data_IF_149695452128
#
_entry.id   IF_149695452128
#
_cell.length_a   1.000
_cell.length_b   1.000
_cell.length_c   1.000
_cell.angle_alpha   90.00
_cell.angle_beta   90.00
_cell.angle_gamma   90.00
#
_symmetry.space_group_name_H-M   'P 1'
#
loop_
_entity.id
_entity.type
_entity.pdbx_description
1 polymer ?
#
# COMPACT_ATOMS: atom_id res chain seq x y z
N UNK A 1 13.51 -11.58 13.15
CA UNK A 1 13.57 -11.67 11.35
C UNK A 1 12.15 -11.19 11.25
N UNK A 2 12.07 -9.79 10.39
CA UNK A 2 10.71 -9.43 9.77
C UNK A 2 10.79 -9.08 8.37
N UNK A 3 9.62 -9.80 8.02
CA UNK A 3 9.33 -9.72 6.49
C UNK A 3 8.70 -8.46 6.17
N UNK A 4 8.71 -7.63 5.44
CA UNK A 4 8.11 -6.21 4.76
C UNK A 4 7.35 -6.74 2.79
N UNK A 5 6.44 -7.17 3.33
CA UNK A 5 6.34 -7.60 1.54
C UNK A 5 5.26 -6.88 1.07
N UNK A 6 5.54 -6.21 0.28
CA UNK A 6 4.35 -6.11 -0.83
C UNK A 6 3.55 -7.30 -1.14
N UNK A 7 2.04 -6.51 -1.50
CA UNK A 7 1.25 -8.07 -2.06
C UNK A 7 0.57 -7.96 -3.44
N UNK A 8 0.11 -7.10 -4.01
CA UNK A 8 0.07 -7.31 -5.38
C UNK A 8 1.23 -7.57 -6.61
N UNK A 9 1.33 -8.61 -7.35
CA UNK A 9 2.33 -8.92 -7.94
C UNK A 9 3.71 -9.23 -7.25
N UNK A 10 3.55 -9.42 -5.70
CA UNK A 10 4.33 -9.96 -5.06
C UNK A 10 4.37 -11.26 -4.40
N UNK A 11 3.47 -11.19 -3.17
CA UNK A 11 2.34 -12.46 -2.65
C UNK A 11 1.47 -13.21 -3.37
N UNK A 12 0.62 -12.25 -4.82
CA UNK A 12 -0.79 -12.64 -5.40
C UNK A 12 0.05 -12.49 -6.87
N UNK A 13 -0.51 -13.48 -7.40
CA UNK A 13 -0.60 -13.46 -9.20
C UNK A 13 -0.83 -12.23 -9.50
N UNK A 14 0.03 -11.33 -10.59
CA UNK A 14 -0.30 -9.90 -10.86
C UNK A 14 -1.83 -9.99 -11.96
N UNK A 15 -2.15 -11.05 -12.63
CA UNK A 15 -3.43 -11.18 -13.49
C UNK A 15 -4.62 -11.63 -12.78
N UNK A 16 -4.29 -13.13 -11.58
CA UNK A 16 -5.16 -13.69 -11.60
C UNK A 16 -5.37 -13.77 -9.88
N UNK A 17 -4.51 -12.49 -8.97
CA UNK A 17 -4.35 -13.21 -7.78
C UNK A 17 -4.26 -14.05 -6.84
N UNK A 18 -3.69 -14.82 -7.61
CA UNK A 18 -3.58 -16.50 -7.24
C UNK A 18 -2.49 -16.33 -6.46
N UNK A 19 -2.88 -17.20 -5.19
CA UNK A 19 -1.88 -17.18 -3.69
C UNK A 19 -1.84 -18.42 -3.01
N UNK A 20 -2.23 -19.50 -3.65
CA UNK A 20 -1.95 -21.15 -2.99
C UNK A 20 -0.34 -21.55 -3.54
N UNK A 21 0.19 -20.99 -4.00
CA UNK A 21 1.67 -21.13 -4.22
C UNK A 21 2.58 -20.77 -3.37
N UNK A 22 2.49 -19.46 -2.46
CA UNK A 22 3.15 -19.06 -1.86
C UNK A 22 2.68 -19.45 -0.55
N UNK A 23 1.80 -20.06 -0.10
CA UNK A 23 1.40 -20.42 0.96
C UNK A 23 2.10 -21.34 1.85
N UNK A 24 2.26 -22.66 1.46
CA UNK A 24 3.63 -23.48 1.97
C UNK A 24 4.77 -22.48 2.19
N UNK A 25 5.29 -21.76 1.82
CA UNK A 25 6.86 -20.95 2.42
C UNK A 25 5.84 -19.47 3.37
N UNK A 26 4.67 -19.59 3.10
CA UNK A 26 4.48 -18.24 4.44
C UNK A 26 4.36 -19.33 5.83
N UNK A 27 3.67 -20.84 5.33
CA UNK A 27 3.40 -21.42 7.13
C UNK A 27 4.96 -21.58 7.39
N UNK A 28 5.74 -22.18 6.48
CA UNK A 28 7.23 -22.12 7.03
C UNK A 28 7.90 -21.18 7.75
N UNK A 29 7.87 -20.24 7.40
CA UNK A 29 8.28 -18.69 8.03
C UNK A 29 7.62 -18.36 9.13
N UNK A 30 6.43 -18.82 9.06
CA UNK A 30 5.48 -18.85 10.48
C UNK A 30 6.01 -19.79 11.25
N UNK A 31 6.59 -20.63 11.41
CA UNK A 31 6.82 -21.96 12.20
C UNK A 31 8.28 -21.57 12.52
N UNK A 32 9.27 -20.78 11.83
CA UNK A 32 10.24 -19.85 12.18
C UNK A 32 10.37 -18.96 13.16
N UNK A 33 9.05 -18.66 13.65
CA UNK A 33 8.77 -16.87 14.40
C UNK A 33 9.10 -16.03 13.29
N UNK A 34 9.27 -15.76 11.97
CA UNK A 34 9.04 -15.29 11.37
C UNK A 34 7.85 -14.20 11.13
N UNK A 35 7.85 -12.71 11.41
CA UNK A 35 6.90 -12.35 11.54
C UNK A 35 6.45 -11.46 9.64
N UNK A 36 5.74 -11.89 9.23
CA UNK A 36 5.87 -11.05 7.81
C UNK A 36 4.22 -9.72 7.82
N UNK A 37 4.81 -8.79 7.63
CA UNK A 37 3.76 -7.59 7.08
C UNK A 37 4.01 -7.07 5.89
N UNK A 38 2.59 -7.57 5.60
CA UNK A 38 1.72 -6.98 4.25
C UNK A 38 2.08 -5.48 4.38
N UNK A 39 2.49 -4.58 3.29
CA UNK A 39 2.85 -3.18 2.85
C UNK A 39 1.76 -3.31 1.36
N UNK A 40 0.60 -2.53 1.64
CA UNK A 40 -0.07 -2.53 0.54
C UNK A 40 -0.44 -0.72 0.17
N UNK A 41 -1.19 -0.71 -1.32
CA UNK A 41 -1.93 0.33 -1.66
C UNK A 41 -3.42 0.09 -0.83
N UNK A 42 -3.78 -1.10 -0.72
CA UNK A 42 -4.64 -1.76 -0.33
C UNK A 42 -5.69 -1.10 0.53
N UNK A 43 -7.01 -1.26 1.30
CA UNK A 43 -7.54 -0.49 2.33
C UNK A 43 -7.40 -1.43 3.41
N UNK A 44 -7.75 -0.56 4.30
CA UNK A 44 -7.78 -2.20 5.32
C UNK A 44 -8.47 -3.12 5.39
N UNK A 45 -9.72 -3.13 4.71
CA UNK A 45 -10.88 -4.05 4.65
C UNK A 45 -10.56 -5.07 3.48
N UNK A 46 -9.77 -4.58 2.61
CA UNK A 46 -9.25 -5.60 1.64
C UNK A 46 -7.76 -6.42 2.16
N UNK A 47 -7.33 -5.53 3.08
CA UNK A 47 -5.99 -6.56 3.57
C UNK A 47 -6.42 -7.00 4.74
N UNK A 48 -7.45 -6.89 5.44
CA UNK A 48 -8.38 -8.36 6.44
C UNK A 48 -8.45 -9.62 5.80
N UNK A 49 -9.21 -9.39 4.28
CA UNK A 49 -9.58 -10.47 3.89
C UNK A 49 -8.07 -11.30 3.32
N UNK A 50 -6.92 -10.52 3.17
CA UNK A 50 -5.68 -11.18 2.41
C UNK A 50 -4.64 -11.97 3.59
N UNK A 51 -4.93 -10.61 4.41
CA UNK A 51 -4.47 -11.47 5.71
C UNK A 51 -4.78 -12.85 6.13
N UNK A 52 -6.23 -12.63 6.15
CA UNK A 52 -7.12 -14.23 6.70
C UNK A 52 -6.36 -15.34 5.43
N UNK A 53 -6.71 -15.27 4.34
CA UNK A 53 -6.19 -15.93 2.56
C UNK A 53 -4.88 -16.24 2.95
N UNK A 54 -3.94 -15.88 3.18
CA UNK A 54 -2.67 -16.12 3.54
C UNK A 54 -2.25 -16.64 4.70
N UNK A 55 -2.92 -16.28 6.19
CA UNK A 55 -2.81 -16.80 7.15
C UNK A 55 -1.65 -16.12 8.32
N UNK A 56 -2.01 -14.46 7.58
CA UNK A 56 -0.97 -13.62 8.60
C UNK A 56 -2.11 -12.61 9.29
N UNK A 57 -2.76 -13.40 9.69
CA UNK A 57 -4.03 -12.49 10.53
C UNK A 57 -2.92 -12.15 12.06
N UNK A 58 -3.00 -11.33 12.76
CA UNK A 58 -2.64 -11.18 14.41
C UNK A 58 -0.98 -10.48 13.88
N UNK A 59 -1.07 -10.61 12.22
CA UNK A 59 0.49 -9.53 12.27
C UNK A 59 -0.05 -8.09 11.68
N UNK A 60 1.00 -6.63 11.72
CA UNK A 60 0.83 -5.54 11.60
C UNK A 60 0.71 -5.50 9.95
N UNK A 61 -0.33 -4.68 9.88
CA UNK A 61 -0.48 -4.19 8.18
C UNK A 61 -0.70 -2.53 8.22
N UNK A 62 0.47 -2.30 6.62
CA UNK A 62 0.40 -1.15 6.19
C UNK A 62 -0.60 -0.93 5.48
N UNK A 63 -1.05 -0.07 5.37
CA UNK A 63 -2.27 0.63 4.80
C UNK A 63 -2.15 1.33 4.10
N UNK A 64 -2.91 1.57 2.54
CA UNK A 64 -3.33 2.61 1.75
C UNK A 64 -1.89 3.29 1.05
N UNK A 65 -0.65 2.23 1.04
CA UNK A 65 0.46 2.92 0.55
C UNK A 65 1.41 3.73 1.13
N UNK A 66 1.24 3.18 3.15
CA UNK A 66 1.83 3.76 3.97
C UNK A 66 1.21 4.72 4.89
N UNK A 67 -0.21 5.06 4.69
CA UNK A 67 -0.90 6.08 5.23
C UNK A 67 -1.14 5.73 6.25
N UNK A 68 -2.09 4.44 6.63
CA UNK A 68 -1.97 4.21 8.36
C UNK A 68 -1.35 2.87 8.46
N UNK A 69 -0.96 2.28 10.11
CA UNK A 69 -0.79 1.20 10.29
C UNK A 69 -1.56 0.53 11.20
N UNK A 70 -1.81 -0.67 10.89
CA UNK A 70 -3.18 -1.27 11.63
C UNK A 70 -2.06 -2.25 12.71
N UNK A 71 -2.27 -2.19 13.77
CA UNK A 71 -1.51 -2.75 14.71
C UNK A 71 -2.54 -3.96 15.34
N UNK A 72 -2.47 -5.17 15.63
CA UNK A 72 -3.49 -6.11 16.22
C UNK A 72 -3.68 -5.98 17.38
N UNK A 73 -4.94 -6.12 17.76
CA UNK A 73 -5.11 -5.87 19.44
C UNK A 73 -3.98 -7.01 20.05
N UNK A 74 -3.24 -6.67 21.00
CA UNK A 74 -2.49 -8.15 21.86
C UNK A 74 -1.31 -8.19 21.48
N UNK A 75 -1.16 -7.51 20.23
CA UNK A 75 0.08 -7.10 19.23
C UNK A 75 1.73 -6.65 19.88
N UNK A 76 2.65 -7.40 20.59
CA UNK A 76 3.98 -6.65 21.29
C UNK A 76 4.09 -4.75 20.66
N UNK A 77 4.16 -4.83 19.79
CA UNK A 77 4.53 -3.40 19.33
C UNK A 77 3.88 -2.40 19.80
N UNK A 78 2.00 -3.09 20.13
CA UNK A 78 1.40 -1.75 20.70
C UNK A 78 2.38 -1.07 21.64
N UNK A 79 3.31 -2.02 22.77
CA UNK A 79 3.38 -1.56 23.78
C UNK A 79 4.75 -0.59 24.03
N UNK A 80 5.21 -0.53 22.66
CA UNK A 80 6.55 0.52 21.81
C UNK A 80 6.39 1.50 21.36
N UNK A 81 4.99 1.53 20.59
CA UNK A 81 4.29 2.38 19.62
C UNK A 81 3.56 3.65 20.45
N UNK A 82 3.96 4.46 19.86
CA UNK A 82 3.27 6.09 20.29
C UNK A 82 1.78 5.66 19.52
N UNK A 83 0.77 5.16 19.81
CA UNK A 83 -0.84 4.95 19.40
C UNK A 83 -1.10 6.18 19.21
N UNK A 84 -2.14 6.29 18.44
CA UNK A 84 -2.81 7.80 18.16
C UNK A 84 -4.62 7.09 18.83
N UNK A 85 -4.34 8.36 19.87
CA UNK A 85 -4.87 8.03 21.30
C UNK A 85 -6.43 8.01 21.01
N UNK A 86 -7.22 8.51 19.44
CA UNK A 86 -8.47 8.50 18.89
C UNK A 86 -8.57 8.06 17.22
N UNK A 87 -7.47 7.62 17.01
CA UNK A 87 -7.29 7.46 15.08
C UNK A 87 -7.68 5.87 15.32
N UNK A 88 -8.66 5.30 14.07
CA UNK A 88 -9.23 4.21 13.52
C UNK A 88 -7.60 2.93 13.79
N UNK A 89 -6.88 3.29 13.81
CA UNK A 89 -5.35 2.70 13.65
C UNK A 89 -4.19 2.84 14.36
N UNK A 90 -3.71 2.14 14.82
CA UNK A 90 -3.09 2.13 15.62
C UNK A 90 -1.43 3.36 15.40
N UNK A 91 -1.17 4.10 14.25
CA UNK A 91 -0.92 4.28 13.30
C UNK A 91 -1.35 5.06 12.20
N UNK A 92 -1.90 6.24 12.27
CA UNK A 92 -2.19 7.15 11.21
C UNK A 92 -0.89 8.15 10.98
N UNK A 93 -0.36 8.30 9.15
CA UNK A 93 0.46 8.79 9.44
C UNK A 93 -0.17 9.65 8.23
N UNK A 94 -1.17 9.64 7.83
CA UNK A 94 -1.99 10.46 6.87
C UNK A 94 -3.01 11.68 7.22
N UNK A 95 -2.99 13.06 7.00
CA UNK A 95 -4.58 13.39 7.26
C UNK A 95 -5.77 12.68 6.00
N UNK A 96 -6.83 12.86 7.00
CA UNK A 96 -7.82 12.01 6.46
C UNK A 96 -8.34 12.41 5.17
N UNK A 97 -8.77 11.71 4.20
CA UNK A 97 -9.01 12.16 2.44
C UNK A 97 -10.27 13.35 2.70
N UNK A 98 -10.92 13.08 3.51
CA UNK A 98 -12.42 14.12 3.62
C UNK A 98 -12.03 15.81 4.11
N UNK A 99 -10.16 15.85 4.29
CA UNK A 99 -9.72 17.19 4.84
C UNK A 99 -9.25 17.73 3.83
N UNK A 100 -8.73 17.14 2.33
CA UNK A 100 -8.23 17.70 1.63
C UNK A 100 -8.90 17.41 0.21
N UNK A 101 -9.37 16.46 -0.11
CA UNK A 101 -10.09 16.12 -1.58
C UNK A 101 -10.93 17.45 -2.13
N UNK A 102 -12.05 18.16 -0.75
CA UNK A 102 -12.19 19.31 -1.39
C UNK A 102 -11.79 20.32 -2.49
N UNK A 103 -10.55 20.27 -2.02
CA UNK A 103 -9.71 21.30 -2.88
C UNK A 103 -9.09 20.94 -3.90
N UNK A 104 -9.30 19.13 -3.60
CA UNK A 104 -8.44 19.02 -5.07
C UNK A 104 -9.73 18.78 -6.34
N UNK A 105 -11.07 18.52 -5.82
CA UNK A 105 -11.97 18.27 -6.58
C UNK A 105 -12.29 20.07 -6.93
N UNK A 106 -12.44 20.93 -6.12
CA UNK A 106 -12.09 22.12 -6.72
C UNK A 106 -11.04 22.78 -7.49
N UNK A 107 -10.16 22.52 -7.62
CA UNK A 107 -8.92 22.17 -9.01
C UNK A 107 -9.24 21.77 -10.12
N UNK A 108 -9.95 20.04 -9.94
CA UNK A 108 -10.44 20.15 -10.74
C UNK A 108 -11.15 20.08 -11.88
N UNK A 109 -12.13 20.89 -11.05
CA UNK A 109 -13.62 21.38 -11.84
C UNK A 109 -13.19 23.05 -12.46
N UNK A 110 -12.23 23.46 -11.61
CA UNK A 110 -11.88 25.39 -12.12
C UNK A 110 -11.23 24.70 -13.97
N UNK A 111 -10.03 23.72 -14.02
CA UNK A 111 -8.99 23.77 -14.73
C UNK A 111 -10.23 22.53 -16.06
N UNK A 112 -11.70 22.53 -15.59
CA UNK A 112 -12.50 21.39 -16.15
C UNK A 112 -11.68 20.40 -16.42
N UNK A 113 -10.43 19.28 -15.73
CA UNK A 113 -9.74 18.20 -15.79
C UNK A 113 -10.54 16.86 -16.02
N UNK A 114 -9.93 16.03 -16.91
CA UNK A 114 -10.79 14.87 -17.22
C UNK A 114 -10.44 13.95 -16.46
N UNK A 115 -10.76 14.04 -14.72
CA UNK A 115 -10.06 13.58 -13.74
C UNK A 115 -11.21 12.25 -12.96
N UNK A 116 -11.49 11.40 -13.31
CA UNK A 116 -12.50 10.80 -12.59
C UNK A 116 -12.08 9.74 -11.31
N UNK A 117 -12.16 10.23 -10.28
CA UNK A 117 -11.88 9.20 -8.85
C UNK A 117 -12.81 7.90 -8.62
N UNK A 118 -11.71 7.08 -8.27
CA UNK A 118 -12.79 5.62 -8.09
C UNK A 118 -13.74 5.52 -6.81
N UNK A 119 -13.86 6.42 -6.13
CA UNK A 119 -15.08 6.42 -5.28
C UNK A 119 -15.94 7.60 -6.33
N UNK A 120 -16.01 8.24 -7.63
CA UNK A 120 -17.17 8.38 -8.11
C UNK A 120 -17.38 7.15 -9.43
N UNK A 121 -17.31 6.35 -9.58
CA UNK A 121 -17.56 4.60 -9.70
C UNK A 121 -18.40 3.82 -9.17
N UNK A 122 -19.23 3.53 -10.08
CA UNK A 122 -20.28 2.25 -9.19
C UNK A 122 -19.27 1.54 -9.18
N UNK A 123 -20.19 0.15 -7.97
CA UNK A 123 -19.06 -1.12 -7.61
C UNK A 123 -18.94 -2.01 -9.16
N UNK A 124 -19.86 -1.93 -9.82
CA UNK A 124 -19.50 -2.62 -10.91
C UNK A 124 -18.63 -2.18 -12.20
N UNK A 125 -18.64 -0.96 -12.19
CA UNK A 125 -17.69 -0.35 -13.03
C UNK A 125 -16.36 -0.30 -12.40
N UNK A 126 -16.15 -0.14 -11.19
CA UNK A 126 -14.88 -0.74 -10.64
C UNK A 126 -14.68 -1.76 -10.67
N UNK A 127 -15.34 -2.93 -10.63
CA UNK A 127 -15.08 -4.43 -10.97
C UNK A 127 -14.45 -4.71 -12.25
N UNK A 128 -15.54 -4.19 -13.11
CA UNK A 128 -15.02 -4.37 -14.48
C UNK A 128 -13.80 -3.76 -15.03
N UNK A 129 -13.47 -2.58 -14.51
CA UNK A 129 -12.00 -1.67 -14.52
C UNK A 129 -10.71 -2.58 -14.33
N UNK A 130 -11.11 -3.14 -13.27
CA UNK A 130 -10.18 -3.86 -12.32
C UNK A 130 -9.97 -5.08 -12.04
N UNK A 131 -10.79 -6.23 -12.55
CA UNK A 131 -11.10 -7.30 -12.36
C UNK A 131 -11.20 -7.70 -11.35
N UNK A 132 -11.75 -7.02 -10.10
CA UNK A 132 -12.07 -7.80 -9.01
C UNK A 132 -13.36 -8.34 -9.26
N UNK A 133 -13.77 -9.06 -8.17
CA UNK A 133 -14.70 -9.43 -7.76
C UNK A 133 -15.95 -8.82 -7.33
N UNK A 134 -17.12 -8.37 -7.65
CA UNK A 134 -17.70 -7.09 -6.50
C UNK A 134 -18.15 -7.25 -5.02
N UNK A 135 -18.03 -7.98 -4.12
CA UNK A 135 -17.31 -7.71 -2.83
C UNK A 135 -16.08 -7.55 -2.83
N UNK A 136 -15.04 -7.33 -3.62
CA UNK A 136 -13.71 -7.02 -3.18
C UNK A 136 -13.91 -5.87 -3.74
N UNK A 137 -14.45 -5.28 -4.99
CA UNK A 137 -14.34 -3.71 -5.28
C UNK A 137 -14.89 -2.68 -4.37
N UNK A 138 -16.35 -3.65 -3.55
CA UNK A 138 -16.70 -2.78 -1.89
C UNK A 138 -15.78 -2.38 -1.13
N UNK A 139 -14.61 -3.44 -1.20
CA UNK A 139 -13.94 -3.40 0.04
C UNK A 139 -12.75 -2.28 -0.42
N UNK A 140 -12.44 -2.13 -1.32
CA UNK A 140 -11.66 -1.13 -2.60
C UNK A 140 -12.00 0.15 -2.17
N UNK A 141 -13.05 -0.04 -2.31
CA UNK A 141 -13.86 1.91 -1.48
C UNK A 141 -13.67 2.73 -0.65
N UNK A 142 -13.54 2.01 0.20
CA UNK A 142 -13.70 2.29 1.92
C UNK A 142 -12.59 2.42 2.01
N UNK A 143 -12.01 3.66 1.29
CA UNK A 143 -10.77 4.26 1.40
C UNK A 143 -10.59 5.58 2.70
N UNK A 144 -9.39 6.18 3.38
CA UNK A 144 -10.14 7.04 4.37
C UNK A 144 -8.17 8.18 4.19
N UNK A 145 -7.43 7.35 3.48
CA UNK A 145 -6.38 8.52 3.40
C UNK A 145 -5.56 8.73 2.14
N UNK A 146 -6.34 7.63 0.74
CA UNK A 146 -5.70 7.99 -0.13
C UNK A 146 -6.66 8.15 -1.69
N UNK A 147 -6.75 8.48 -2.63
CA UNK A 147 -7.62 8.47 -3.62
C UNK A 147 -6.96 8.22 -4.96
N UNK A 148 -7.52 7.01 -5.15
CA UNK A 148 -7.29 6.19 -6.49
C UNK A 148 -7.83 7.20 -7.65
N UNK A 149 -7.49 7.53 -9.06
CA UNK A 149 -8.19 8.17 -10.10
C UNK A 149 -7.53 7.48 -11.44
N UNK A 150 -8.83 7.73 -12.24
CA UNK A 150 -7.99 7.95 -14.03
C UNK A 150 -7.79 8.85 -14.50
N UNK A 151 -7.40 9.42 -15.05
CA UNK A 151 -7.29 10.31 -16.57
C UNK A 151 -8.12 9.76 -17.67
N UNK A 152 -8.86 10.37 -18.03
CA UNK A 152 -10.11 9.82 -18.97
C UNK A 152 -9.44 10.72 -20.15
N UNK A 153 -8.71 11.64 -20.27
CA UNK A 153 -7.47 11.90 -21.03
C UNK A 153 -6.41 12.31 -21.15
N UNK A 154 -5.45 12.04 -22.19
CA UNK A 154 -4.02 13.06 -22.00
C UNK A 154 -4.01 13.90 -22.32
N UNK A 155 -3.86 15.06 -21.66
CA UNK A 155 -3.85 16.40 -22.22
C UNK A 155 -3.22 17.60 -21.11
N UNK A 156 -3.29 18.70 -21.98
CA UNK A 156 -2.54 19.91 -21.45
C UNK A 156 -3.51 20.12 -19.61
N UNK A 157 -4.56 19.95 -19.52
CA UNK A 157 -5.17 19.98 -18.44
C UNK A 157 -4.85 19.38 -17.13
N UNK A 158 -4.66 18.31 -17.97
CA UNK A 158 -4.40 16.85 -16.77
C UNK A 158 -3.12 16.88 -16.14
N UNK A 159 -2.34 17.63 -17.61
CA UNK A 159 -0.64 17.98 -17.24
C UNK A 159 -0.74 18.91 -15.89
N UNK A 160 -1.80 19.85 -16.31
CA UNK A 160 -1.80 21.18 -15.04
C UNK A 160 -2.41 20.49 -13.89
N UNK A 161 -3.35 20.31 -13.69
CA UNK A 161 -4.00 19.36 -12.85
C UNK A 161 -2.80 18.93 -11.88
N UNK A 162 -2.04 17.21 -12.47
CA UNK A 162 -0.98 16.93 -11.76
C UNK A 162 0.06 17.51 -11.49
N UNK A 163 0.17 18.87 -12.30
CA UNK A 163 1.69 19.62 -11.96
C UNK A 163 1.34 20.96 -10.39
N UNK A 164 -0.01 20.69 -10.42
CA UNK A 164 -0.53 21.89 -8.62
C UNK A 164 -0.79 21.20 -7.80
N UNK A 165 -0.92 19.88 -8.16
CA UNK A 165 -0.76 18.73 -6.23
C UNK A 165 0.58 18.90 -5.58
N UNK A 166 1.57 19.30 -6.07
CA UNK A 166 2.83 19.34 -5.33
C UNK A 166 2.79 21.06 -4.38
N UNK A 167 1.74 21.71 -4.51
CA UNK A 167 1.41 22.74 -4.09
C UNK A 167 0.55 22.85 -3.13
N UNK A 168 -0.20 22.15 -3.52
CA UNK A 168 -1.07 21.41 -2.04
C UNK A 168 -0.53 20.52 -1.15
N UNK A 169 0.72 20.02 -1.32
CA UNK A 169 1.41 18.32 -0.30
C UNK A 169 0.62 17.66 -0.56
N UNK A 170 0.26 17.60 -1.95
CA UNK A 170 -0.05 16.03 -2.72
C UNK A 170 0.85 15.71 -3.65
N UNK A 171 0.97 14.76 -3.88
CA UNK A 171 1.51 13.63 -5.02
C UNK A 171 0.52 12.82 -5.58
N UNK A 172 0.91 12.77 -6.46
CA UNK A 172 0.10 11.47 -7.24
C UNK A 172 1.11 10.30 -8.09
N UNK A 173 1.13 9.28 -7.82
CA UNK A 173 1.99 8.14 -8.22
C UNK A 173 1.49 6.93 -8.58
N UNK A 174 2.07 6.72 -10.05
CA UNK A 174 1.19 5.77 -11.19
C UNK A 174 1.48 4.15 -10.49
N UNK A 175 -0.25 3.50 -10.03
CA UNK A 175 -0.06 2.24 -10.00
C UNK A 175 -0.43 1.44 -11.27
N UNK A 176 -0.49 0.07 -11.27
CA UNK A 176 -1.06 -0.62 -11.87
C UNK A 176 -2.16 0.19 -12.75
N UNK A 177 -3.74 -0.18 -12.29
CA UNK A 177 -4.42 0.37 -13.20
C UNK A 177 -4.71 1.72 -12.65
N UNK A 178 -4.16 2.22 -11.76
CA UNK A 178 -4.90 3.79 -11.33
C UNK A 178 -3.41 4.41 -10.87
N UNK A 179 -4.10 5.87 -11.05
CA UNK A 179 -2.89 6.73 -10.15
C UNK A 179 -3.31 6.86 -8.50
N UNK A 180 -2.81 6.51 -7.70
CA UNK A 180 -3.11 7.04 -6.72
C UNK A 180 -2.43 8.49 -5.92
N UNK A 181 -3.79 8.77 -5.54
CA UNK A 181 -3.46 10.97 -5.07
C UNK A 181 -2.91 10.23 -3.53
N UNK A 182 -2.27 10.66 -3.21
CA UNK A 182 -2.29 10.60 -1.53
C UNK A 182 -1.14 12.11 -0.91
N UNK A 183 -1.12 12.26 0.19
CA UNK A 183 -0.03 13.41 0.97
C UNK A 183 1.34 12.43 0.40
N UNK A 184 2.02 14.26 -0.03
CA UNK A 184 3.18 13.96 -0.64
C UNK A 184 4.89 12.91 0.31
N UNK A 185 4.37 13.34 2.03
CA UNK A 185 5.00 12.29 2.48
C UNK A 185 4.61 11.15 3.19
N UNK A 186 3.45 10.35 2.32
CA UNK A 186 3.18 9.23 2.71
C UNK A 186 3.71 8.16 1.43
N UNK A 187 4.55 6.97 2.18
CA UNK A 187 4.84 6.15 1.44
C UNK A 187 5.39 5.24 1.81
N UNK A 188 5.43 3.65 1.37
CA UNK A 188 5.42 2.62 1.81
C UNK A 188 6.84 2.10 2.67
N UNK A 189 7.90 3.07 2.55
CA UNK A 189 9.40 3.45 3.08
C UNK A 189 9.31 3.89 4.01
N UNK A 190 8.27 4.90 4.39
CA UNK A 190 7.99 6.14 5.44
C UNK A 190 7.31 5.12 6.47
N UNK A 191 6.11 4.71 6.14
CA UNK A 191 5.61 3.38 7.37
C UNK A 191 6.39 2.32 7.85
N UNK A 192 7.38 1.60 6.87
CA UNK A 192 8.20 0.42 6.85
C UNK A 192 9.44 0.98 8.22
N UNK A 193 9.63 2.64 7.82
CA UNK A 193 10.85 3.19 8.53
C UNK A 193 10.41 2.84 10.08
N UNK A 194 8.74 3.33 10.16
CA UNK A 194 8.27 3.91 11.43
C UNK A 194 8.08 2.66 12.03
N UNK A 195 7.56 0.94 11.45
CA UNK A 195 7.83 -0.45 11.76
C UNK A 195 8.91 -0.93 12.30
N UNK A 196 9.80 -0.15 11.45
CA UNK A 196 11.65 -1.25 11.74
C UNK A 196 11.91 -0.50 12.86
N UNK A 197 11.98 1.26 12.97
CA UNK A 197 11.95 1.49 14.59
C UNK A 197 11.35 1.11 16.11
N UNK A 198 10.26 0.83 15.71
CA UNK A 198 9.21 -0.20 16.71
C UNK A 198 9.90 -1.76 17.00
N UNK A 199 10.04 -2.13 15.82
CA UNK A 199 10.82 -3.59 16.54
C UNK A 199 11.98 -3.51 16.84
N UNK A 200 13.10 -2.66 16.22
CA UNK A 200 14.21 -2.83 16.90
C UNK A 200 14.10 -1.76 18.81
N UNK A 201 13.32 -1.20 19.14
CA UNK A 201 12.46 -1.01 20.38
C UNK A 201 12.27 -2.39 20.87
N UNK A 202 11.44 -3.01 20.62
CA UNK A 202 10.95 -4.44 21.23
C UNK A 202 11.57 -5.61 20.98
N UNK A 203 12.64 -5.71 20.50
CA UNK A 203 13.21 -6.83 20.31
C UNK A 203 14.65 -6.45 20.43
N UNK A 204 15.57 -5.50 20.31
CA UNK A 204 16.80 -5.14 20.50
C UNK A 204 17.30 -4.93 18.58
N UNK A 205 17.84 -5.70 18.58
CA UNK A 205 18.54 -6.72 17.24
C UNK A 205 17.43 -7.36 16.41
N UNK A 206 17.08 -6.90 14.93
CA UNK A 206 15.97 -7.45 14.18
C UNK A 206 16.60 -7.20 12.93
N UNK A 207 16.58 -8.24 11.74
CA UNK A 207 16.70 -8.46 10.36
C UNK A 207 15.73 -8.15 9.82
N UNK A 208 15.96 -7.29 9.02
CA UNK A 208 14.43 -6.87 7.79
C UNK A 208 15.11 -7.52 6.28
N UNK A 209 13.70 -7.42 6.15
CA UNK A 209 13.72 -8.39 4.59
C UNK A 209 12.38 -7.87 3.90
N UNK A 210 13.16 -7.21 2.74
CA UNK A 210 11.53 -6.63 1.92
C UNK A 210 11.54 -7.51 0.65
N UNK A 211 10.31 -7.34 0.07
CA UNK A 211 9.96 -7.73 -0.61
C UNK A 211 8.97 -7.20 -1.75
N UNK A 212 9.18 -6.87 -3.21
CA UNK A 212 8.88 -5.89 -3.82
C UNK A 212 8.73 -6.23 -5.33
N UNK A 213 7.59 -5.60 -5.88
CA UNK A 213 7.96 -5.93 -7.62
C UNK A 213 8.06 -4.83 -8.34
N UNK A 214 7.78 -3.46 -7.69
CA UNK A 214 7.55 -1.92 -8.62
C UNK A 214 8.10 -0.96 -7.93
N UNK A 215 8.44 0.24 -8.62
CA UNK A 215 9.11 1.24 -8.18
C UNK A 215 8.39 1.51 -6.52
N UNK A 216 6.88 1.81 -6.41
CA UNK A 216 6.57 2.38 -5.48
C UNK A 216 6.71 1.73 -4.36
N UNK A 217 7.84 0.41 -3.90
CA UNK A 217 8.20 -0.67 -3.39
C UNK A 217 10.29 -0.30 -3.28
N UNK A 218 10.68 0.64 -3.81
CA UNK A 218 11.64 1.04 -3.58
C UNK A 218 12.11 1.45 -2.56
N UNK A 219 11.27 2.66 -1.90
CA UNK A 219 12.07 3.22 -0.32
C UNK A 219 11.47 2.08 0.76
N UNK A 220 11.20 1.07 0.38
CA UNK A 220 10.63 0.17 1.33
C UNK A 220 11.63 -0.68 1.50
N UNK A 221 12.23 -1.14 0.16
CA UNK A 221 13.31 -1.97 -0.21
C UNK A 221 14.45 -1.78 0.49
N UNK A 222 15.35 -0.47 -0.10
CA UNK A 222 16.54 0.00 0.09
C UNK A 222 16.33 0.14 1.72
N UNK A 223 15.51 0.28 2.13
CA UNK A 223 15.84 0.55 4.13
C UNK A 223 16.15 -1.09 4.84
N UNK A 224 15.59 -2.28 3.63
CA UNK A 224 15.82 -3.64 4.65
C UNK A 224 17.31 -3.68 4.15
N UNK A 225 17.57 -4.95 5.48
CA UNK A 225 19.18 -5.67 5.38
C UNK A 225 19.17 -6.22 3.96
N UNK A 226 17.94 -7.07 3.71
CA UNK A 226 17.71 -7.91 2.47
C UNK A 226 16.74 -7.54 1.71
N UNK A 227 16.69 -7.21 0.56
CA UNK A 227 15.70 -6.92 -0.18
C UNK A 227 16.33 -7.76 -1.65
N UNK A 228 14.32 -8.16 -2.21
CA UNK A 228 13.65 -9.30 -2.92
C UNK A 228 13.34 -8.99 -3.91
N UNK A 229 13.44 -8.59 -5.03
CA UNK A 229 12.71 -8.38 -5.89
C UNK A 229 11.92 -9.23 -6.91
N UNK A 230 10.52 -8.75 -7.13
CA UNK A 230 9.83 -10.54 -7.45
C UNK A 230 9.58 -10.12 -9.09
N UNK A 231 9.95 -11.34 -9.46
CA UNK A 231 9.67 -11.42 -11.23
C UNK A 231 8.20 -11.00 -11.30
N UNK A 232 7.89 -10.13 -12.47
CA UNK A 232 6.58 -9.96 -13.67
C UNK A 232 6.55 -11.21 -13.87
N UNK A 233 4.92 -11.75 -14.35
CA UNK A 233 4.90 -12.72 -14.92
C UNK A 233 5.36 -12.46 -16.60
N UNK A 234 5.79 -11.51 -17.05
CA UNK A 234 6.78 -11.43 -18.40
C UNK A 234 7.71 -12.07 -18.68
N UNK A 235 8.10 -12.08 -17.00
CA UNK A 235 9.75 -13.14 -16.86
C UNK A 235 10.59 -11.56 -16.56
N UNK A 236 10.41 -10.00 -16.43
CA UNK A 236 11.13 -8.90 -16.32
C UNK A 236 11.00 -8.64 -14.83
N UNK A 237 11.30 -7.81 -14.59
CA UNK A 237 11.97 -6.94 -13.37
C UNK A 237 11.41 -5.74 -13.60
N UNK A 238 10.31 -4.80 -13.08
CA UNK A 238 10.37 -3.50 -13.44
C UNK A 238 11.22 -2.37 -12.05
N UNK A 239 11.74 -3.02 -11.55
CA UNK A 239 13.08 -2.34 -10.90
C UNK A 239 13.79 -3.15 -10.63
N UNK A 240 15.45 -2.17 -10.65
CA UNK A 240 16.47 -2.72 -10.31
C UNK A 240 16.84 -1.62 -9.00
N UNK A 241 17.32 -2.85 -8.21
CA UNK A 241 18.20 -2.61 -6.55
C UNK A 241 19.11 -2.77 -6.32
N UNK A 242 20.32 -2.15 -6.06
CA UNK A 242 21.37 -2.90 -5.75
C UNK A 242 21.97 -3.71 -4.42
N UNK A 243 22.08 -4.75 -4.49
CA UNK A 243 22.21 -6.01 -3.60
C UNK A 243 20.99 -6.80 -3.65
N UNK A 244 20.14 -6.51 -4.26
CA UNK A 244 18.70 -7.54 -4.20
C UNK A 244 19.06 -8.60 -4.86
N UNK A 245 18.38 -9.72 -4.30
CA UNK A 245 18.05 -10.88 -4.92
C UNK A 245 16.58 -10.78 -5.63
N UNK A 246 16.92 -11.43 -6.94
CA UNK A 246 16.24 -11.57 -8.43
C UNK A 246 15.55 -12.74 -8.52
#
# INVERSE_FOLDING_TARGET
VVVFSDLDASLLGERDFSFEPVLPFLRELRSLGVEVVLVSTKTFEEMCLWAARLGLEGFPLVLEGGAAIHIPEGHPLRRVCELAPFGAFALELSDLLEEWMPGVLGLRDELEARVRFLFEMDVEELAAETGLPLDQAVLARARRYTAPFSLLEEGEREELFLGLLPGMGLKAERGGTFWHLKRSWVSKGSAVHRLMEAYRRLLGEAVFVGVGDSPVDLGMLELCDHRVVVRRADGGFALSVEGAVY
#
